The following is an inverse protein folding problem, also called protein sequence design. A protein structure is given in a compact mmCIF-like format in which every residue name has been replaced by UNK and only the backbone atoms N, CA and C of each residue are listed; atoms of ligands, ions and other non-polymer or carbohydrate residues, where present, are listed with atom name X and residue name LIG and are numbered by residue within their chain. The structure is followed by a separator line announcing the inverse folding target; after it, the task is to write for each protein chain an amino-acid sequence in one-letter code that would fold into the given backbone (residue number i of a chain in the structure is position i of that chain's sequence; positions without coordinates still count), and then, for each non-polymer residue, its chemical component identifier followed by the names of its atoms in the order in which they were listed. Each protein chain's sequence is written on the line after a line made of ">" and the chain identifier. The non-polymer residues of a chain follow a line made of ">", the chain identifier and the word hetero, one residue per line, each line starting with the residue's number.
data_IF_912356340195
#
_entry.id   IF_912356340195
#
_cell.length_a   1.000
_cell.length_b   1.000
_cell.length_c   1.000
_cell.angle_alpha   90.00
_cell.angle_beta   90.00
_cell.angle_gamma   90.00
#
_symmetry.space_group_name_H-M   'P 1'
#
loop_
_entity.id
_entity.type
_entity.pdbx_description
1 polymer ?
#
# COMPACT_ATOMS: atom_id res chain seq x y z
N UNK A 1 10.27 4.54 34.72
CA UNK A 1 9.78 4.50 33.33
C UNK A 1 9.41 3.51 32.66
N UNK A 2 8.43 2.55 33.27
CA UNK A 2 7.95 1.16 33.06
C UNK A 2 6.42 1.28 33.44
N UNK A 3 6.14 2.21 33.68
CA UNK A 3 4.56 2.08 34.19
C UNK A 3 3.51 2.62 33.18
N UNK A 4 4.20 3.03 31.80
CA UNK A 4 2.93 3.80 30.60
C UNK A 4 3.08 2.55 29.96
N UNK A 5 3.49 1.40 29.74
CA UNK A 5 3.19 0.36 29.06
C UNK A 5 2.99 -0.88 29.95
N UNK A 6 2.97 -1.33 31.51
CA UNK A 6 2.09 -1.95 31.92
C UNK A 6 0.38 -1.75 32.15
N UNK A 7 -0.10 -0.47 32.08
CA UNK A 7 -1.47 -0.06 31.87
C UNK A 7 -2.48 -0.94 30.82
N UNK A 8 -1.60 -1.19 29.31
CA UNK A 8 -2.29 -1.48 28.28
C UNK A 8 -1.75 -3.09 27.79
N UNK A 9 -0.83 -3.51 28.66
CA UNK A 9 -0.27 -5.44 28.42
C UNK A 9 0.15 -5.70 27.15
N UNK A 10 0.90 -4.96 26.50
CA UNK A 10 2.03 -5.05 25.33
C UNK A 10 3.17 -4.24 25.61
N UNK A 11 4.54 -5.46 25.14
CA UNK A 11 6.05 -5.14 24.84
C UNK A 11 5.88 -4.49 23.55
N UNK A 12 6.92 -3.56 23.70
CA UNK A 12 7.95 -3.19 22.77
C UNK A 12 8.73 -3.88 21.93
N UNK A 13 8.31 -4.82 20.28
CA UNK A 13 8.82 -5.45 19.90
C UNK A 13 9.65 -4.88 18.46
N UNK A 14 10.64 -5.38 17.97
CA UNK A 14 11.48 -4.96 17.10
C UNK A 14 10.89 -6.11 15.54
N UNK A 15 10.23 -5.62 14.52
CA UNK A 15 9.92 -6.69 13.46
C UNK A 15 11.61 -7.05 13.07
N UNK A 16 11.12 -8.56 13.13
CA UNK A 16 12.06 -9.19 12.14
C UNK A 16 12.04 -9.29 10.96
N UNK A 17 13.72 -9.04 10.28
CA UNK A 17 13.89 -9.19 9.45
C UNK A 17 12.73 -10.25 8.16
N UNK A 18 13.11 -11.60 8.95
CA UNK A 18 12.72 -12.96 7.90
C UNK A 18 10.59 -13.25 8.25
N UNK A 19 10.15 -12.15 8.67
CA UNK A 19 8.81 -12.49 9.10
C UNK A 19 8.16 -11.80 7.67
N UNK A 20 7.07 -12.63 7.49
CA UNK A 20 5.88 -12.37 6.40
C UNK A 20 5.11 -11.02 6.60
N UNK A 21 4.43 -10.49 5.99
CA UNK A 21 3.74 -9.29 6.04
C UNK A 21 2.34 -10.03 7.18
N UNK A 22 1.90 -11.31 6.64
CA UNK A 22 1.14 -11.54 7.38
C UNK A 22 1.62 -12.35 9.20
N UNK A 23 2.73 -12.75 8.67
CA UNK A 23 3.41 -13.29 10.32
C UNK A 23 3.38 -11.95 11.03
N UNK A 24 3.75 -10.65 10.74
CA UNK A 24 3.61 -9.59 11.09
C UNK A 24 2.53 -9.05 11.72
N UNK A 25 1.88 -8.89 11.16
CA UNK A 25 -0.13 -8.60 11.33
C UNK A 25 -1.16 -8.99 12.17
N UNK A 26 -0.04 -10.68 12.56
CA UNK A 26 -0.28 -11.71 13.53
C UNK A 26 0.28 -11.81 15.08
N UNK A 27 1.47 -10.82 15.34
CA UNK A 27 2.34 -10.65 16.32
C UNK A 27 1.18 -10.29 17.17
N UNK A 28 1.18 -10.02 18.45
CA UNK A 28 0.24 -9.09 19.62
C UNK A 28 2.12 -8.19 19.72
N UNK A 29 1.86 -6.90 20.54
CA UNK A 29 3.03 -6.10 21.01
C UNK A 29 3.01 -4.79 20.25
N UNK A 30 3.46 -3.54 20.87
CA UNK A 30 4.12 -2.49 20.63
C UNK A 30 4.96 -2.62 19.83
N UNK A 31 5.04 -1.78 18.39
CA UNK A 31 5.98 -1.03 17.33
C UNK A 31 6.47 0.07 17.37
N UNK A 32 7.94 0.31 16.70
CA UNK A 32 7.61 1.47 15.94
C UNK A 32 6.76 1.87 14.16
N UNK A 33 6.22 2.66 14.42
CA UNK A 33 5.57 3.08 13.00
C UNK A 33 6.51 3.05 11.84
N UNK A 34 7.88 3.41 12.27
CA UNK A 34 8.79 3.28 10.93
C UNK A 34 9.42 1.84 10.19
N UNK A 35 9.13 0.81 11.72
CA UNK A 35 9.62 -0.35 10.94
C UNK A 35 8.25 -1.18 10.26
N UNK A 36 7.09 -0.81 10.92
CA UNK A 36 5.97 -1.90 10.17
C UNK A 36 5.60 -1.12 8.71
N UNK A 37 5.73 0.47 8.48
CA UNK A 37 5.52 1.35 7.50
C UNK A 37 6.76 0.55 6.28
N UNK A 38 7.59 -0.05 6.75
CA UNK A 38 8.93 -0.15 5.85
C UNK A 38 7.98 -1.43 5.12
N UNK A 39 7.59 -2.28 6.58
CA UNK A 39 7.32 -3.65 6.25
C UNK A 39 6.32 -4.05 5.10
N UNK A 40 5.33 -3.17 5.74
CA UNK A 40 4.00 -2.98 4.85
C UNK A 40 4.03 -2.25 3.56
N UNK A 41 5.31 -1.54 3.56
CA UNK A 41 5.23 -0.82 1.99
C UNK A 41 4.29 0.23 2.35
N UNK A 42 4.13 0.76 3.51
CA UNK A 42 3.24 2.11 3.41
C UNK A 42 3.92 3.48 3.40
N UNK A 43 3.30 4.37 3.66
CA UNK A 43 3.74 6.00 3.13
C UNK A 43 3.82 6.66 4.54
N UNK A 44 4.82 6.57 5.54
CA UNK A 44 5.34 6.86 7.08
C UNK A 44 4.38 8.09 6.81
N UNK A 45 4.43 9.56 5.78
CA UNK A 45 3.52 10.64 6.21
C UNK A 45 2.24 10.60 6.04
N UNK A 46 1.54 9.37 5.04
CA UNK A 46 -0.47 9.15 4.96
C UNK A 46 -0.42 9.01 6.34
N UNK A 47 0.20 7.73 6.96
CA UNK A 47 -0.02 7.31 8.40
C UNK A 47 -0.43 8.16 9.20
N UNK A 48 0.79 9.40 9.39
CA UNK A 48 0.54 10.23 10.27
C UNK A 48 -0.12 11.21 10.08
N UNK A 49 -0.67 11.57 8.94
CA UNK A 49 -1.88 12.68 8.27
C UNK A 49 -2.72 11.98 8.88
N UNK A 50 -3.30 10.36 8.99
CA UNK A 50 -4.56 9.87 8.98
C UNK A 50 -4.87 9.73 10.48
N UNK A 51 -3.71 9.60 11.22
CA UNK A 51 -3.61 9.97 12.67
C UNK A 51 -3.92 11.38 13.12
N UNK A 52 -3.36 12.36 12.36
CA UNK A 52 -3.67 13.45 12.85
C UNK A 52 -5.30 13.80 12.46
N UNK A 53 -5.83 13.74 11.43
CA UNK A 53 -7.43 13.76 11.08
C UNK A 53 -7.90 13.05 11.83
N UNK A 54 -7.85 12.15 12.24
CA UNK A 54 -8.67 11.42 13.37
C UNK A 54 -8.65 12.02 14.60
N UNK A 55 -7.98 12.93 15.20
CA UNK A 55 -7.73 13.61 15.98
C UNK A 55 -8.46 15.30 15.73
N UNK A 56 -8.61 15.77 14.87
CA UNK A 56 -9.33 16.97 14.15
C UNK A 56 -10.68 16.29 14.38
N UNK A 57 -11.10 15.44 14.40
CA UNK A 57 -12.05 14.61 13.79
C UNK A 57 -13.06 14.72 15.39
N UNK A 58 -11.75 14.60 16.53
CA UNK A 58 -12.76 14.33 17.64
C UNK A 58 -12.46 12.73 18.16
N UNK A 59 -11.93 11.74 17.54
CA UNK A 59 -11.79 10.54 17.62
C UNK A 59 -10.31 10.21 18.08
N UNK A 60 -9.86 9.23 18.87
CA UNK A 60 -8.82 8.70 19.65
C UNK A 60 -8.01 7.59 18.10
N UNK A 61 -6.83 7.92 17.92
CA UNK A 61 -6.03 6.97 16.81
C UNK A 61 -5.53 5.86 17.54
N UNK A 62 -5.52 6.11 18.79
CA UNK A 62 -4.78 4.92 19.68
C UNK A 62 -6.42 3.64 19.39
N UNK A 63 -7.26 4.15 19.57
CA UNK A 63 -8.59 2.79 19.64
C UNK A 63 -9.16 2.77 18.76
N UNK A 64 -8.76 3.71 17.64
CA UNK A 64 -9.33 3.56 16.37
C UNK A 64 -8.11 2.72 15.28
N UNK A 65 -7.34 2.52 15.10
CA UNK A 65 -6.04 2.74 14.14
C UNK A 65 -4.61 2.29 14.99
N UNK A 66 -5.17 1.82 16.51
CA UNK A 66 -3.67 1.41 17.17
C UNK A 66 -2.72 2.48 17.14
N UNK A 67 -2.90 3.83 16.96
CA UNK A 67 -1.92 4.47 16.51
C UNK A 67 -1.58 5.70 17.46
N UNK A 68 -0.23 6.07 17.84
CA UNK A 68 -0.05 6.91 19.06
C UNK A 68 1.44 7.58 18.71
N UNK A 69 1.20 8.95 18.76
CA UNK A 69 2.45 9.57 19.38
C UNK A 69 2.94 9.28 20.72
N UNK A 70 4.41 8.58 20.89
CA UNK A 70 4.68 8.72 22.35
C UNK A 70 6.45 9.44 22.25
N UNK A 71 6.57 10.71 22.98
CA UNK A 71 7.44 11.47 22.22
C UNK A 71 7.66 11.73 21.76
N UNK A 72 9.08 11.47 20.55
CA UNK A 72 9.48 11.81 20.26
C UNK A 72 9.16 10.86 18.84
N UNK A 73 8.30 9.71 19.26
CA UNK A 73 8.22 8.62 18.28
C UNK A 73 6.78 8.00 17.78
N UNK A 74 6.71 7.44 16.84
CA UNK A 74 5.76 6.64 16.63
C UNK A 74 5.24 5.55 16.83
N UNK A 75 4.33 4.82 17.56
CA UNK A 75 4.36 3.32 17.68
C UNK A 75 3.17 3.03 17.07
N UNK A 76 2.74 1.88 16.96
CA UNK A 76 1.84 0.97 16.56
C UNK A 76 1.43 -0.39 17.46
N UNK A 77 0.23 -0.49 18.03
CA UNK A 77 -0.23 -1.54 18.51
C UNK A 77 -0.78 -2.18 17.87
N UNK A 78 -0.66 -3.53 17.03
CA UNK A 78 -0.61 -4.83 16.29
C UNK A 78 -1.86 -4.99 16.67
N UNK A 79 -2.54 -5.35 17.90
CA UNK A 79 -3.70 -5.81 17.74
C UNK A 79 -4.82 -5.27 17.50
N UNK A 80 -4.92 -4.01 17.50
CA UNK A 80 -5.47 -2.95 16.95
C UNK A 80 -5.52 -2.23 15.06
N UNK A 81 -4.28 -2.15 15.28
CA UNK A 81 -3.90 -2.02 13.63
C UNK A 81 -3.63 -2.89 12.34
N UNK A 82 -3.71 -4.21 13.04
CA UNK A 82 -3.78 -5.01 11.95
C UNK A 82 -5.21 -5.01 11.28
N UNK A 83 -6.17 -5.12 12.05
CA UNK A 83 -7.11 -5.48 11.48
C UNK A 83 -7.72 -3.85 10.78
N UNK A 84 -7.41 -2.86 11.51
CA UNK A 84 -7.69 -1.60 10.72
C UNK A 84 -6.87 -1.45 9.38
N UNK A 85 -5.84 -2.05 9.43
CA UNK A 85 -4.95 -2.48 8.24
C UNK A 85 -5.71 -3.07 6.95
N UNK A 86 -5.93 -3.85 7.17
CA UNK A 86 -6.99 -5.22 6.69
C UNK A 86 -7.81 -4.58 5.72
N UNK A 87 -8.69 -3.79 6.60
CA UNK A 87 -9.90 -3.03 6.32
C UNK A 87 -9.97 -1.97 5.43
N UNK A 88 -8.76 -0.87 5.94
CA UNK A 88 -8.77 0.52 5.17
C UNK A 88 -7.39 0.76 4.49
N UNK A 89 -6.46 0.15 4.60
CA UNK A 89 -5.05 0.14 4.11
C UNK A 89 -4.60 -0.68 3.23
N UNK A 90 -5.11 -2.17 3.58
CA UNK A 90 -4.52 -3.29 2.96
C UNK A 90 -4.76 -3.16 1.44
N UNK A 91 -4.12 -3.15 0.31
CA UNK A 91 -4.35 -3.26 -1.16
C UNK A 91 -5.59 -4.38 -1.62
N UNK A 92 -6.24 -3.64 -1.55
CA UNK A 92 -7.49 -4.69 -2.23
C UNK A 92 -7.03 -4.70 -3.67
N UNK A 93 -7.35 -5.88 -4.25
CA UNK A 93 -6.82 -5.82 -5.98
C UNK A 93 -8.36 -5.47 -6.31
N UNK A 94 -9.21 -4.77 -6.91
CA UNK A 94 -10.21 -4.49 -7.77
C UNK A 94 -10.36 -5.07 -8.83
N UNK A 95 -11.67 -5.69 -9.44
CA UNK A 95 -12.12 -6.56 -10.05
C UNK A 95 -11.88 -6.00 -11.40
N UNK A 96 -11.65 -6.22 -12.49
CA UNK A 96 -11.61 -5.61 -14.36
C UNK A 96 -13.02 -6.39 -14.75
N UNK A 97 -14.10 -4.96 -14.50
CA UNK A 97 -15.53 -5.23 -15.20
C UNK A 97 -15.10 -6.05 -16.68
N UNK A 98 -15.67 -6.26 -16.92
CA UNK A 98 -15.81 -7.37 -18.44
C UNK A 98 -16.65 -6.32 -19.12
N UNK A 99 -17.56 -5.11 -18.71
CA UNK A 99 -17.97 -4.27 -19.91
C UNK A 99 -17.27 -3.25 -19.97
N UNK A 100 -16.38 -2.73 -19.79
CA UNK A 100 -15.19 -2.01 -19.39
C UNK A 100 -14.24 -2.01 -21.31
N UNK A 101 -13.69 -0.80 -21.33
CA UNK A 101 -13.17 -0.34 -22.52
C UNK A 101 -11.64 0.09 -21.77
N UNK A 102 -10.31 -0.06 -22.55
CA UNK A 102 -9.35 0.93 -21.98
C UNK A 102 -9.43 2.01 -21.34
N UNK A 103 -10.60 2.90 -22.12
CA UNK A 103 -10.90 4.06 -21.48
C UNK A 103 -11.34 4.63 -20.62
N UNK A 104 -12.64 3.43 -19.60
CA UNK A 104 -12.86 2.72 -18.74
C UNK A 104 -12.21 2.60 -17.97
N UNK A 105 -11.42 1.93 -18.13
CA UNK A 105 -10.61 1.14 -17.36
C UNK A 105 -9.35 2.28 -16.92
N UNK A 106 -8.82 3.13 -17.73
CA UNK A 106 -7.54 4.26 -17.09
C UNK A 106 -8.16 5.44 -16.56
N UNK A 107 -9.79 5.60 -16.61
CA UNK A 107 -10.46 6.03 -15.45
C UNK A 107 -10.97 5.85 -14.25
N UNK A 108 -10.25 4.65 -13.88
CA UNK A 108 -10.67 3.97 -12.34
C UNK A 108 -9.41 4.26 -11.45
N UNK A 109 -9.68 4.42 -10.34
CA UNK A 109 -8.67 4.17 -9.67
C UNK A 109 -8.57 2.92 -8.61
N UNK A 110 -7.57 2.64 -8.04
CA UNK A 110 -7.26 1.35 -7.15
C UNK A 110 -5.95 0.46 -7.91
N UNK A 111 -6.05 -0.75 -7.12
CA UNK A 111 -4.89 -1.26 -7.48
C UNK A 111 -5.37 -2.79 -8.38
N UNK A 112 -5.22 -3.01 -9.47
CA UNK A 112 -5.47 -3.85 -10.50
C UNK A 112 -4.69 -5.16 -10.40
N UNK A 113 -4.80 -6.63 -10.94
CA UNK A 113 -3.85 -7.35 -11.35
C UNK A 113 -3.53 -7.05 -12.93
N UNK A 114 -2.25 -6.92 -13.09
CA UNK A 114 -1.34 -6.88 -14.13
C UNK A 114 -2.26 -7.82 -15.69
N UNK A 115 -2.75 -8.59 -15.48
CA UNK A 115 -3.32 -9.58 -16.04
C UNK A 115 -4.45 -9.13 -16.73
N UNK A 116 -5.51 -8.53 -15.65
CA UNK A 116 -6.86 -8.25 -15.82
C UNK A 116 -6.71 -6.94 -16.66
N UNK A 117 -5.74 -6.14 -16.06
CA UNK A 117 -5.47 -4.60 -16.91
C UNK A 117 -5.21 -4.92 -18.94
N UNK A 118 -4.26 -5.78 -19.40
CA UNK A 118 -3.43 -5.82 -20.26
C UNK A 118 -4.51 -6.93 -21.12
N UNK A 119 -5.60 -6.90 -20.25
CA UNK A 119 -6.86 -7.25 -21.12
C UNK A 119 -7.52 -6.12 -22.34
N UNK A 120 -7.73 -4.82 -21.36
CA UNK A 120 -8.26 -4.09 -22.24
C UNK A 120 -7.36 -2.87 -22.54
N UNK A 121 -6.07 -3.25 -22.37
CA UNK A 121 -4.76 -2.04 -23.21
C UNK A 121 -4.19 -2.89 -24.18
N UNK A 122 -3.69 -2.12 -25.06
CA UNK A 122 -2.69 -2.98 -26.51
C UNK A 122 -1.31 -3.09 -25.62
N UNK A 123 -1.15 -3.40 -24.40
CA UNK A 123 0.31 -3.93 -23.68
C UNK A 123 0.10 -5.18 -23.37
N UNK A 124 1.04 -6.13 -24.09
CA UNK A 124 1.15 -7.43 -22.95
C UNK A 124 1.94 -7.13 -21.48
N UNK A 125 1.12 -7.96 -21.10
CA UNK A 125 1.92 -8.25 -19.18
C UNK A 125 3.31 -8.53 -19.50
N UNK A 126 3.78 -9.55 -20.13
CA UNK A 126 4.87 -9.27 -20.52
C UNK A 126 5.75 -7.86 -20.79
N UNK A 127 5.94 -7.20 -21.47
CA UNK A 127 6.28 -5.86 -22.22
C UNK A 127 6.37 -5.29 -20.33
N UNK A 128 5.05 -5.09 -19.45
CA UNK A 128 4.93 -4.34 -19.05
C UNK A 128 6.13 -4.41 -17.86
N UNK A 129 5.95 -6.20 -17.31
CA UNK A 129 6.31 -6.42 -16.26
C UNK A 129 8.48 -6.12 -16.70
N UNK A 130 8.54 -6.67 -17.86
CA UNK A 130 10.14 -6.51 -18.44
C UNK A 130 10.46 -4.92 -18.26
N UNK A 131 9.69 -4.13 -18.60
CA UNK A 131 9.49 -2.70 -17.89
C UNK A 131 10.00 -2.60 -16.43
N UNK A 132 9.01 -2.66 -16.06
CA UNK A 132 9.02 -2.59 -14.29
C UNK A 132 10.20 -3.09 -13.79
N UNK A 133 10.72 -4.19 -13.85
CA UNK A 133 12.44 -4.73 -13.82
C UNK A 133 13.42 -4.10 -13.78
N UNK A 134 13.40 -3.22 -14.77
CA UNK A 134 14.20 -2.45 -15.44
C UNK A 134 14.59 -1.53 -14.31
N UNK A 135 13.41 -0.80 -13.62
CA UNK A 135 13.48 0.47 -12.73
C UNK A 135 13.06 -0.32 -11.15
N UNK A 136 13.78 0.38 -10.23
CA UNK A 136 14.06 0.00 -9.02
C UNK A 136 12.59 0.67 -7.77
N UNK A 137 12.30 1.83 -8.65
CA UNK A 137 10.85 2.20 -8.23
C UNK A 137 9.98 2.48 -9.39
N UNK A 138 9.93 1.38 -9.72
CA UNK A 138 8.97 1.02 -10.79
C UNK A 138 7.50 1.55 -10.66
N UNK A 139 6.87 1.49 -9.18
CA UNK A 139 5.64 1.54 -9.08
C UNK A 139 5.20 3.06 -8.99
N UNK A 140 6.05 4.04 -8.59
CA UNK A 140 5.98 5.64 -8.46
C UNK A 140 6.13 5.84 -9.84
N UNK A 141 6.98 5.50 -10.90
CA UNK A 141 7.26 5.86 -12.06
C UNK A 141 5.92 5.60 -13.22
N UNK A 142 6.05 4.09 -13.16
CA UNK A 142 5.13 3.55 -14.19
C UNK A 142 3.75 2.89 -13.27
N UNK A 143 4.03 2.77 -11.90
CA UNK A 143 2.59 2.12 -11.39
C UNK A 143 2.23 0.52 -11.97
N UNK A 144 3.44 0.14 -12.70
CA UNK A 144 3.56 -1.35 -12.52
C UNK A 144 4.49 -2.24 -11.40
N UNK A 145 3.89 -3.27 -10.74
CA UNK A 145 4.61 -3.63 -9.47
C UNK A 145 4.83 -5.24 -9.44
N UNK A 146 5.50 -5.78 -8.57
CA UNK A 146 5.41 -7.36 -8.22
C UNK A 146 4.81 -7.30 -6.76
N UNK A 147 3.43 -7.56 -6.38
CA UNK A 147 3.19 -7.46 -4.87
C UNK A 147 4.06 -8.57 -4.20
N UNK A 148 4.29 -8.17 -3.40
CA UNK A 148 5.63 -9.44 -2.47
C UNK A 148 4.27 -10.47 -1.77
N UNK A 149 3.26 -10.11 -1.50
CA UNK A 149 2.42 -11.09 -1.18
C UNK A 149 1.45 -11.92 -1.76
N UNK A 150 0.98 -11.91 -3.04
CA UNK A 150 0.51 -12.59 -3.88
C UNK A 150 1.84 -13.27 -5.43
N UNK A 151 2.85 -12.42 -5.01
CA UNK A 151 4.05 -12.48 -5.65
C UNK A 151 3.42 -12.44 -7.18
N UNK A 152 2.41 -11.91 -7.96
CA UNK A 152 1.54 -11.59 -8.88
C UNK A 152 2.39 -9.70 -8.99
N UNK A 153 2.00 -9.56 -10.72
CA UNK A 153 2.35 -8.37 -11.20
C UNK A 153 0.92 -7.52 -10.59
N UNK A 154 0.69 -6.40 -10.08
CA UNK A 154 0.00 -5.12 -9.99
C UNK A 154 0.26 -4.29 -10.83
N UNK A 155 -0.99 -3.82 -10.95
CA UNK A 155 -1.04 -1.86 -11.43
C UNK A 155 -1.85 -1.17 -10.52
N UNK A 156 -1.39 0.11 -10.12
CA UNK A 156 -1.81 1.19 -9.65
C UNK A 156 -2.61 2.18 -10.58
N UNK A 157 -3.36 2.31 -10.59
CA UNK A 157 -4.08 2.95 -11.69
C UNK A 157 -3.81 4.47 -11.82
N UNK A 158 -3.53 5.19 -10.53
CA UNK A 158 -3.35 6.63 -10.58
C UNK A 158 -2.12 7.16 -11.39
N UNK A 159 -1.13 6.10 -11.02
CA UNK A 159 0.22 6.62 -12.04
C UNK A 159 -0.21 5.81 -13.00
N UNK A 160 -0.26 4.64 -13.19
CA UNK A 160 -0.34 3.94 -14.44
C UNK A 160 -1.13 4.07 -15.48
N UNK A 161 -2.21 5.18 -15.33
CA UNK A 161 -3.17 5.88 -16.36
C UNK A 161 -2.53 7.13 -17.05
N UNK A 162 -1.71 8.05 -16.14
CA UNK A 162 -0.67 8.95 -16.27
C UNK A 162 0.15 8.52 -17.29
N UNK A 163 0.77 7.46 -16.81
CA UNK A 163 2.01 7.22 -17.85
C UNK A 163 1.79 6.57 -19.08
N UNK A 164 0.74 5.41 -19.39
CA UNK A 164 0.57 4.79 -20.70
C UNK A 164 -0.14 6.57 -21.31
N UNK A 165 -0.89 6.79 -20.67
CA UNK A 165 -1.19 8.48 -21.73
C UNK A 165 0.16 8.94 -22.45
N UNK A 166 1.35 9.14 -21.26
CA UNK A 166 2.06 9.86 -22.66
C UNK A 166 3.21 8.88 -23.06
N UNK A 167 2.98 7.42 -23.00
CA UNK A 167 3.35 6.45 -23.87
C UNK A 167 2.13 6.20 -24.88
N UNK A 168 1.30 6.61 -25.34
CA UNK A 168 -0.10 6.69 -26.52
C UNK A 168 0.22 7.74 -27.32
N UNK A 169 0.78 8.75 -26.58
CA UNK A 169 0.62 9.87 -27.27
C UNK A 169 1.48 10.02 -28.22
N UNK A 170 2.87 9.63 -27.80
CA UNK A 170 4.36 9.36 -28.28
C UNK A 170 4.18 8.55 -29.47
N UNK A 171 3.21 7.42 -29.55
CA UNK A 171 2.94 6.29 -30.50
C UNK A 171 2.40 7.02 -31.61
N UNK A 172 1.10 8.01 -32.02
CA UNK A 172 0.69 8.46 -32.34
C UNK A 172 1.04 9.67 -33.81
N UNK A 173 2.33 10.65 -32.96
CA UNK A 173 3.33 11.47 -33.80
C UNK A 173 4.46 10.40 -34.57
N UNK A 174 4.35 9.41 -34.49
CA UNK A 174 5.39 8.71 -35.31
C UNK A 174 4.42 7.92 -36.26
N UNK A 175 3.65 7.98 -36.78
CA UNK A 175 2.87 7.87 -37.98
C UNK A 175 2.59 8.38 -39.04
#
# INVERSE_FOLDING_TARGET
>A
MTDLFHKDELELKMVEKTWSVESLLNQDGIFYLKDIVEKLELDTVKIKRLARQMREDGKDPWVLAGIRKVWSHWIVRMKVFAPFYRENLLRRYEKVDPSWDGNTLLKQHGVFYLADVCQLIPFSAHQLRYQAKKMTNSREKIGVFKDPDTKGYAVDMVVFSAWIKTVWQDTEVSK
#
